data_IF_366514992864
#
_entry.id   IF_366514992864
#
_cell.length_a   1.000
_cell.length_b   1.000
_cell.length_c   1.000
_cell.angle_alpha   90.00
_cell.angle_beta   90.00
_cell.angle_gamma   90.00
#
_symmetry.space_group_name_H-M   'P 1'
#
loop_
_entity.id
_entity.type
_entity.pdbx_description
1 polymer ?
#
# COMPACT_ATOMS: atom_id res chain seq x y z
N UNK A 1 -8.12 -2.95 -14.42
CA UNK A 1 -7.30 -2.13 -15.11
C UNK A 1 -7.91 -0.99 -16.05
N UNK A 2 -8.61 -0.29 -16.27
CA UNK A 2 -9.47 0.37 -16.66
C UNK A 2 -7.98 1.34 -17.22
N UNK A 3 -7.91 1.30 -18.22
CA UNK A 3 -6.42 1.79 -18.77
C UNK A 3 -7.20 3.34 -20.25
N UNK A 4 -8.41 3.48 -20.16
CA UNK A 4 -8.69 4.41 -21.06
C UNK A 4 -9.05 5.90 -19.79
N UNK A 5 -9.33 6.98 -20.18
CA UNK A 5 -9.82 8.29 -19.57
C UNK A 5 -11.15 8.35 -19.50
N UNK A 6 -11.72 7.50 -19.21
CA UNK A 6 -13.16 7.18 -19.36
C UNK A 6 -14.03 7.44 -18.25
N UNK A 7 -14.92 8.35 -18.28
CA UNK A 7 -15.63 8.51 -16.93
C UNK A 7 -17.29 8.08 -17.06
N UNK A 8 -17.81 7.58 -16.38
CA UNK A 8 -19.39 6.43 -16.03
C UNK A 8 -19.57 6.62 -15.54
N UNK A 9 -21.58 7.82 -16.42
CA UNK A 9 -22.53 8.12 -15.22
C UNK A 9 -23.76 6.58 -15.09
N UNK A 10 -23.85 6.65 -13.81
CA UNK A 10 -24.98 5.52 -14.02
C UNK A 10 -25.90 6.16 -12.37
N UNK A 11 -26.85 5.50 -11.88
CA UNK A 11 -27.36 5.30 -10.71
C UNK A 11 -26.59 5.30 -9.63
N UNK A 12 -26.11 6.34 -8.38
CA UNK A 12 -25.33 6.05 -7.79
C UNK A 12 -25.08 4.35 -7.34
N UNK A 13 -26.33 3.95 -6.87
CA UNK A 13 -26.51 2.39 -5.99
C UNK A 13 -26.19 1.58 -6.88
N UNK A 14 -26.62 1.38 -8.42
CA UNK A 14 -25.40 0.70 -9.22
C UNK A 14 -24.47 0.58 -9.36
N UNK A 15 -23.55 2.16 -9.50
CA UNK A 15 -22.50 2.04 -9.24
C UNK A 15 -21.80 1.82 -7.83
N UNK A 16 -22.17 1.88 -6.52
CA UNK A 16 -22.15 1.14 -5.40
C UNK A 16 -21.89 -0.52 -5.51
N UNK A 17 -22.92 -1.00 -6.24
CA UNK A 17 -22.88 -2.42 -6.53
C UNK A 17 -21.94 -2.85 -6.97
N UNK A 18 -21.61 -2.15 -8.38
CA UNK A 18 -20.37 -2.70 -9.18
C UNK A 18 -18.82 -2.47 -8.72
N UNK A 19 -18.99 -1.50 -7.81
CA UNK A 19 -17.62 -1.10 -7.14
C UNK A 19 -17.29 -2.23 -6.20
N UNK A 20 -18.48 -2.40 -5.86
CA UNK A 20 -18.34 -3.45 -4.11
C UNK A 20 -18.14 -5.25 -5.09
N UNK A 21 -18.55 -5.10 -6.22
CA UNK A 21 -18.47 -6.50 -6.40
C UNK A 21 -16.99 -6.84 -7.34
N UNK A 22 -16.61 -5.90 -7.71
CA UNK A 22 -15.82 -5.38 -8.74
C UNK A 22 -13.75 -4.98 -7.66
N UNK A 23 -14.17 -4.59 -6.97
CA UNK A 23 -13.19 -4.11 -5.62
C UNK A 23 -13.08 -2.58 -5.70
N UNK A 24 -13.95 -2.25 -4.50
CA UNK A 24 -14.36 -0.98 -4.35
C UNK A 24 -13.02 0.16 -5.12
N UNK A 25 -11.41 -0.77 -4.42
CA UNK A 25 -10.03 -0.19 -4.08
C UNK A 25 -9.66 0.34 -5.77
N UNK A 26 -10.75 0.12 -7.04
CA UNK A 26 -10.21 0.29 -8.33
C UNK A 26 -10.75 1.12 -8.64
N UNK A 27 -12.08 1.83 -7.84
CA UNK A 27 -13.20 2.65 -8.56
C UNK A 27 -12.94 3.92 -7.49
N UNK A 28 -12.78 4.96 -8.09
CA UNK A 28 -13.21 6.46 -7.44
C UNK A 28 -15.15 6.60 -7.72
N UNK A 29 -15.41 6.76 -6.93
CA UNK A 29 -16.66 7.60 -7.20
C UNK A 29 -16.74 9.12 -6.37
N UNK A 30 -17.59 9.69 -7.81
CA UNK A 30 -17.78 11.31 -7.62
C UNK A 30 -18.58 11.46 -5.93
N UNK A 31 -18.52 12.30 -5.83
CA UNK A 31 -19.84 12.42 -4.70
C UNK A 31 -20.92 13.66 -4.92
N UNK A 32 -20.75 14.13 -5.81
CA UNK A 32 -22.02 14.61 -6.92
C UNK A 32 -22.84 14.06 -6.93
N UNK A 33 -24.35 14.52 -7.17
CA UNK A 33 -25.38 13.81 -7.70
C UNK A 33 -25.63 14.67 -8.75
N UNK A 34 -26.00 14.24 -9.49
CA UNK A 34 -26.40 15.25 -10.77
C UNK A 34 -27.90 15.46 -10.73
N UNK A 35 -28.67 14.22 -10.44
CA UNK A 35 -29.83 14.11 -10.52
C UNK A 35 -30.57 13.21 -8.89
N UNK A 36 -31.22 13.55 -8.40
CA UNK A 36 -32.15 12.31 -7.24
C UNK A 36 -32.81 11.78 -7.62
N UNK A 37 -32.52 10.65 -7.82
CA UNK A 37 -33.31 9.43 -7.99
C UNK A 37 -34.00 8.48 -6.86
N UNK A 38 -35.44 8.62 -6.62
CA UNK A 38 -36.35 8.00 -5.75
C UNK A 38 -36.59 6.81 -6.45
N UNK A 39 -36.59 5.87 -5.74
CA UNK A 39 -37.28 4.64 -5.84
C UNK A 39 -38.85 4.64 -5.16
N UNK A 40 -39.94 4.37 -5.78
CA UNK A 40 -41.10 4.29 -5.62
C UNK A 40 -41.97 2.55 -5.78
N UNK A 41 -42.70 2.36 -5.17
CA UNK A 41 -43.43 1.54 -5.36
C UNK A 41 -44.94 1.62 -6.03
N UNK A 42 -44.63 1.24 -7.26
CA UNK A 42 -46.11 1.55 -7.79
C UNK A 42 -47.27 0.64 -7.18
N UNK A 43 -48.83 1.04 -6.91
CA UNK A 43 -49.65 0.59 -6.47
C UNK A 43 -50.76 0.62 -7.79
N UNK A 44 -51.63 -0.04 -7.74
CA UNK A 44 -53.09 0.05 -8.89
C UNK A 44 -53.89 1.44 -7.94
N UNK A 45 -54.41 2.02 -9.12
CA UNK A 45 -55.24 3.19 -8.96
C UNK A 45 -56.84 2.40 -8.07
N UNK A 46 -56.62 3.50 -6.68
CA UNK A 46 -57.66 3.12 -5.31
C UNK A 46 -57.54 2.00 -4.88
N UNK A 47 -55.89 1.47 -4.72
CA UNK A 47 -56.09 0.76 -3.89
C UNK A 47 -55.88 0.92 -2.31
N UNK A 48 -56.82 0.46 -1.37
CA UNK A 48 -57.23 0.53 -0.23
C UNK A 48 -56.15 0.44 0.84
N UNK A 49 -55.11 -0.38 0.66
CA UNK A 49 -54.18 -0.42 1.29
C UNK A 49 -52.86 0.71 1.11
N UNK A 50 -53.33 1.39 0.21
CA UNK A 50 -51.86 2.66 -0.61
C UNK A 50 -51.40 3.72 1.28
N UNK A 51 -52.71 3.81 1.68
CA UNK A 51 -52.77 4.74 3.01
C UNK A 51 -51.79 4.29 3.63
N UNK A 52 -52.24 2.71 4.10
CA UNK A 52 -51.38 1.82 5.09
C UNK A 52 -49.97 1.78 4.93
N UNK A 53 -49.61 1.12 3.81
CA UNK A 53 -48.41 0.88 3.52
C UNK A 53 -47.27 2.14 3.11
N UNK A 54 -48.28 3.34 2.80
CA UNK A 54 -47.08 4.33 2.62
C UNK A 54 -46.71 4.83 4.02
N UNK A 55 -47.86 5.11 5.11
CA UNK A 55 -47.69 5.41 6.66
C UNK A 55 -46.42 4.25 7.32
N UNK A 56 -45.98 3.02 6.86
CA UNK A 56 -45.21 1.80 7.59
C UNK A 56 -44.28 2.31 6.06
N UNK A 57 -44.20 2.31 5.00
CA UNK A 57 -42.64 2.86 4.20
C UNK A 57 -42.41 3.78 4.64
N UNK A 58 -42.46 5.29 5.62
CA UNK A 58 -42.13 6.03 5.89
C UNK A 58 -41.78 6.11 7.28
N UNK A 59 -42.35 4.69 7.97
CA UNK A 59 -41.88 4.65 9.59
C UNK A 59 -40.63 3.64 9.13
N UNK A 60 -40.53 2.80 7.86
CA UNK A 60 -39.52 2.22 7.83
C UNK A 60 -37.94 3.38 7.66
N UNK A 61 -38.63 4.03 6.62
CA UNK A 61 -37.51 4.97 6.19
C UNK A 61 -36.84 5.43 7.45
N UNK A 62 -37.99 6.35 8.12
CA UNK A 62 -37.62 7.42 9.43
C UNK A 62 -36.48 6.28 10.40
N UNK A 63 -36.97 4.78 10.82
CA UNK A 63 -36.37 4.26 12.03
C UNK A 63 -34.80 3.80 11.31
N UNK A 64 -34.51 3.95 9.94
CA UNK A 64 -33.25 3.82 8.66
C UNK A 64 -33.18 2.32 8.78
N UNK A 65 -34.28 1.40 8.85
CA UNK A 65 -34.59 -0.11 8.18
C UNK A 65 -33.80 -0.21 7.16
N UNK A 66 -34.24 1.06 6.34
CA UNK A 66 -33.59 0.73 4.30
C UNK A 66 -32.43 1.01 4.83
N UNK A 67 -31.44 2.02 5.39
CA UNK A 67 -30.36 2.34 5.36
C UNK A 67 -29.60 0.90 5.77
N UNK A 68 -29.89 0.34 7.35
CA UNK A 68 -29.29 -1.07 7.63
C UNK A 68 -29.45 -1.78 6.90
N UNK A 69 -30.40 -2.48 5.82
CA UNK A 69 -30.84 -3.11 4.86
C UNK A 69 -29.69 -2.99 3.67
N UNK A 70 -29.95 -1.84 2.84
CA UNK A 70 -28.98 -1.55 1.85
C UNK A 70 -27.47 -1.97 2.25
N UNK A 71 -26.79 -1.16 4.07
CA UNK A 71 -25.57 -1.39 4.15
C UNK A 71 -25.15 -3.19 3.66
N UNK A 72 -26.47 -3.93 4.77
CA UNK A 72 -26.13 -5.37 4.81
C UNK A 72 -26.08 -6.09 3.63
N UNK A 73 -26.55 -5.60 2.71
CA UNK A 73 -26.80 -6.24 1.19
C UNK A 73 -25.21 -5.62 0.54
N UNK A 74 -25.08 -4.86 0.58
CA UNK A 74 -23.71 -4.13 0.22
C UNK A 74 -22.59 -5.13 0.70
N UNK A 75 -22.43 -5.13 1.83
CA UNK A 75 -21.58 -5.75 2.62
C UNK A 75 -21.47 -7.68 2.50
N UNK A 76 -22.51 -8.15 2.04
CA UNK A 76 -23.11 -9.23 1.64
C UNK A 76 -22.05 -9.49 0.01
N UNK A 77 -22.36 -8.19 -0.72
CA UNK A 77 -21.59 -8.68 -2.09
C UNK A 77 -20.15 -8.09 -1.70
N UNK A 78 -19.93 -7.33 -1.03
CA UNK A 78 -18.49 -6.88 -0.90
C UNK A 78 -17.73 -8.54 0.01
N UNK A 79 -18.42 -9.01 0.65
CA UNK A 79 -17.53 -10.14 0.91
C UNK A 79 -17.57 -11.32 0.40
N UNK A 80 -18.31 -11.38 -0.75
CA UNK A 80 -18.03 -12.67 -1.66
C UNK A 80 -17.28 -12.35 -2.36
N UNK A 81 -16.63 -10.81 -3.02
CA UNK A 81 -16.07 -10.10 -3.90
C UNK A 81 -14.60 -10.20 -3.14
N UNK A 82 -14.35 -10.10 -1.35
CA UNK A 82 -13.20 -9.43 -0.95
C UNK A 82 -12.48 -11.10 -1.25
N UNK A 83 -13.15 -12.70 -1.29
CA UNK A 83 -12.12 -13.95 -0.95
C UNK A 83 -11.19 -13.94 -2.60
N UNK A 84 -11.20 -13.46 -3.19
CA UNK A 84 -10.38 -13.18 -4.24
C UNK A 84 -9.37 -11.85 -4.26
N UNK A 85 -9.52 -11.27 -3.31
CA UNK A 85 -8.35 -9.92 -2.91
C UNK A 85 -7.44 -10.22 -1.86
N UNK A 86 -6.10 -10.21 -1.33
CA UNK A 86 -5.56 -10.69 -0.06
C UNK A 86 -5.48 -9.34 0.66
N UNK A 87 -6.17 -9.31 1.83
CA UNK A 87 -5.74 -8.32 2.97
C UNK A 87 -5.45 -7.36 2.60
N UNK A 88 -5.39 -6.17 2.85
CA UNK A 88 -4.18 -5.21 2.97
C UNK A 88 -3.33 -5.59 4.61
N UNK A 89 -3.71 -6.79 5.37
CA UNK A 89 -2.69 -6.43 6.62
C UNK A 89 -2.53 -8.20 6.27
N UNK A 90 -1.73 -8.22 4.65
CA UNK A 90 -0.67 -9.19 4.41
C UNK A 90 0.59 -8.40 4.99
N UNK A 91 1.07 -9.67 6.13
CA UNK A 91 2.40 -9.42 6.63
C UNK A 91 3.63 -8.65 6.31
N UNK A 92 3.96 -7.69 6.50
CA UNK A 92 5.37 -6.41 6.54
C UNK A 92 6.16 -7.40 5.28
N UNK A 93 5.63 -7.24 3.80
CA UNK A 93 6.71 -8.20 2.70
C UNK A 93 7.69 -7.84 2.47
N UNK A 94 8.76 -8.50 2.68
CA UNK A 94 9.98 -8.57 1.68
C UNK A 94 10.06 -7.24 0.85
N UNK A 95 9.38 -6.79 0.22
CA UNK A 95 9.57 -5.70 -0.35
C UNK A 95 9.51 -4.26 0.31
N UNK A 96 9.00 -4.16 1.62
CA UNK A 96 9.14 -3.05 2.20
C UNK A 96 10.54 -2.43 3.00
N UNK A 97 11.10 -4.17 3.29
CA UNK A 97 12.57 -3.97 3.84
C UNK A 97 13.77 -3.90 2.79
N UNK A 98 13.19 -4.42 1.87
CA UNK A 98 14.58 -4.13 0.77
C UNK A 98 15.49 -3.39 0.48
N UNK A 99 14.68 -1.85 0.59
CA UNK A 99 15.63 -0.70 0.75
C UNK A 99 15.95 -0.31 1.77
N UNK A 100 15.91 -1.22 3.21
CA UNK A 100 16.26 -1.02 4.46
C UNK A 100 17.89 -1.69 3.89
N UNK A 101 17.76 -3.39 3.46
CA UNK A 101 19.24 -3.87 3.35
C UNK A 101 19.96 -3.39 2.27
N UNK A 102 19.34 -2.65 1.39
CA UNK A 102 20.49 -1.67 0.23
C UNK A 102 21.40 -0.78 1.09
N UNK A 103 19.84 0.25 2.23
CA UNK A 103 21.31 0.92 2.70
C UNK A 103 22.28 0.15 3.38
N UNK A 104 21.99 -0.94 4.49
CA UNK A 104 22.52 -2.09 4.88
C UNK A 104 24.02 -1.90 3.78
N UNK A 105 23.93 -2.65 2.74
CA UNK A 105 24.82 -3.16 2.03
C UNK A 105 25.63 -2.03 1.72
N UNK A 106 25.57 -1.10 1.37
CA UNK A 106 25.82 -0.06 0.81
C UNK A 106 26.79 0.69 1.57
N UNK A 107 26.44 0.59 3.29
CA UNK A 107 27.12 0.98 4.37
C UNK A 107 28.20 -0.10 4.58
N UNK A 108 28.03 -1.09 4.73
CA UNK A 108 29.01 -2.50 4.54
C UNK A 108 29.76 -2.24 3.44
N UNK A 109 29.54 -2.13 2.55
CA UNK A 109 30.53 -2.24 1.00
C UNK A 109 31.22 -0.71 1.64
N UNK A 110 31.14 0.51 1.72
CA UNK A 110 31.58 1.89 1.73
C UNK A 110 32.75 1.40 2.92
N UNK A 111 32.60 0.77 4.44
CA UNK A 111 33.36 0.09 5.02
C UNK A 111 34.36 -0.80 4.51
N UNK A 112 34.03 -1.86 4.09
CA UNK A 112 35.05 -2.85 3.80
C UNK A 112 35.85 -2.22 2.62
N UNK A 113 35.48 -1.03 1.63
CA UNK A 113 36.52 0.14 0.44
C UNK A 113 37.09 0.75 1.28
N UNK A 114 36.86 0.87 2.49
CA UNK A 114 37.51 2.11 3.41
C UNK A 114 38.73 1.12 3.88
N UNK A 115 38.56 -0.06 4.79
CA UNK A 115 39.44 -0.73 5.28
C UNK A 115 40.27 -1.36 3.77
N UNK A 116 39.95 -1.70 3.04
CA UNK A 116 40.91 -2.30 1.78
C UNK A 116 41.58 -0.87 1.44
N UNK A 117 41.49 0.21 1.30
CA UNK A 117 42.10 1.26 0.99
C UNK A 117 43.22 1.84 2.03
N UNK A 118 42.52 1.84 3.41
CA UNK A 118 43.79 1.70 4.52
C UNK A 118 45.03 0.60 4.32
N UNK A 119 44.31 -0.37 4.21
CA UNK A 119 45.60 -1.83 4.59
C UNK A 119 46.46 -1.61 2.69
N UNK A 120 45.55 -1.63 1.75
CA UNK A 120 46.75 -1.21 0.66
C UNK A 120 47.37 -0.29 0.63
N UNK A 121 47.27 1.13 1.02
CA UNK A 121 47.94 2.59 1.86
C UNK A 121 49.34 2.28 2.63
N UNK A 122 48.88 1.50 3.32
CA UNK A 122 49.70 0.96 4.83
C UNK A 122 50.78 -0.09 4.41
N UNK A 123 49.79 -1.21 3.81
CA UNK A 123 51.29 -1.65 2.86
C UNK A 123 52.07 -1.42 1.71
N UNK A 124 51.85 0.05 0.89
CA UNK A 124 52.76 0.08 -0.04
C UNK A 124 53.75 1.49 1.00
N UNK A 125 52.92 2.56 2.39
CA UNK A 125 53.89 2.76 2.87
C UNK A 125 54.72 1.82 3.95
N UNK A 126 54.57 0.52 4.28
CA UNK A 126 55.42 -0.46 4.97
C UNK A 126 56.46 -0.80 3.94
N UNK A 127 56.10 -0.59 2.45
CA UNK A 127 57.07 -1.21 1.51
C UNK A 127 58.40 -0.20 1.13
N UNK A 128 57.74 1.00 1.25
CA UNK A 128 58.33 2.38 1.38
C UNK A 128 59.25 2.59 2.10
N UNK A 129 58.99 2.02 3.43
CA UNK A 129 59.52 2.31 4.49
C UNK A 129 61.03 1.35 4.36
N UNK A 130 62.39 1.81 3.35
CA UNK A 130 63.45 1.25 3.39
C UNK A 130 64.00 0.83 4.93
N UNK A 131 64.24 -0.40 4.94
CA UNK A 131 64.97 -1.29 5.76
C UNK A 131 66.39 -0.73 6.11
N UNK A 132 66.97 0.73 5.99
CA UNK A 132 67.93 1.37 6.01
C UNK A 132 68.93 1.87 7.54
N UNK A 133 67.00 2.05 8.38
CA UNK A 133 67.70 2.12 10.20
C UNK A 133 67.64 0.85 10.35
N UNK A 134 67.58 -0.16 10.60
CA UNK A 134 68.28 -1.63 11.15
C UNK A 134 69.45 -1.80 10.65
N UNK A 135 70.17 -1.37 8.91
CA UNK A 135 71.06 -2.07 8.67
C UNK A 135 71.96 -1.41 9.09
N UNK A 136 71.86 0.41 9.19
CA UNK A 136 73.13 1.30 9.84
C UNK A 136 73.48 0.84 10.83
N UNK A 137 72.34 0.85 12.01
CA UNK A 137 72.61 0.21 13.41
C UNK A 137 73.39 -1.30 13.73
N UNK A 138 73.02 -1.80 12.81
CA UNK A 138 73.90 -3.71 12.53
C UNK A 138 75.20 -3.36 12.12
N UNK A 139 75.18 -2.44 11.29
CA UNK A 139 76.98 -2.05 10.40
C UNK A 139 77.97 -1.29 11.64
N UNK A 140 76.98 -0.41 12.49
CA UNK A 140 77.92 0.88 13.58
C UNK A 140 78.14 -0.63 14.85
N UNK A 141 77.22 -1.26 14.92
CA UNK A 141 77.82 -2.39 16.17
C UNK A 141 78.26 -3.50 15.97
N UNK A 142 79.22 -3.57 14.54
CA UNK A 142 80.19 -4.89 14.14
C UNK A 142 81.81 -3.95 13.56
N UNK A 143 81.89 -2.41 13.99
CA UNK A 143 83.09 -2.45 14.04
C UNK A 143 83.80 -1.96 15.62
N UNK A 144 83.12 -1.92 16.45
CA UNK A 144 84.11 -1.76 17.50
C UNK A 144 84.66 -3.11 18.58
N UNK A 145 84.91 -4.39 17.67
CA UNK A 145 85.71 -5.53 18.13
C UNK A 145 87.33 -5.73 17.78
#
# INVERSE_FOLDING_TARGET
VLTSRTAYIDSTLALEVRASMRGRQKFHLGREKFFAQSYTIACTKGAPFRIAFNSLLSQMVESGLINKWKKEQLDKISSKTIESEPNPTEAITLAHLQGAFFVYALGCGSAALAFCAERLHSQRKRSGAPTASTLVKTLMNNQDL
#
